data_IF_095533027683
#
_entry.id   IF_095533027683
#
_cell.length_a   1.000
_cell.length_b   1.000
_cell.length_c   1.000
_cell.angle_alpha   90.00
_cell.angle_beta   90.00
_cell.angle_gamma   90.00
#
_symmetry.space_group_name_H-M   'P 1'
#
loop_
_entity.id
_entity.type
_entity.pdbx_description
1 polymer ?
#
# COMPACT_ATOMS: atom_id res chain seq x y z
N UNK A 1 24.75 5.18 30.84
CA UNK A 1 24.94 5.32 29.22
C UNK A 1 24.45 4.70 28.71
N UNK A 2 23.55 5.01 27.76
CA UNK A 2 22.43 4.18 27.21
C UNK A 2 23.32 3.88 26.17
N UNK A 3 22.76 2.76 25.20
CA UNK A 3 23.85 2.48 23.52
C UNK A 3 22.87 3.18 22.45
N UNK A 4 22.18 4.08 23.39
CA UNK A 4 21.51 5.03 22.42
C UNK A 4 22.45 6.54 21.94
N UNK A 5 23.20 6.37 23.58
CA UNK A 5 24.47 7.60 23.53
C UNK A 5 25.64 7.68 22.78
N UNK A 6 25.87 6.05 22.02
CA UNK A 6 26.99 5.99 21.40
C UNK A 6 26.53 6.26 19.72
N UNK A 7 25.48 6.53 19.60
CA UNK A 7 25.10 6.80 17.98
C UNK A 7 25.38 8.77 17.46
N UNK A 8 26.24 8.02 16.02
CA UNK A 8 26.36 9.46 15.64
C UNK A 8 25.69 10.29 15.90
N UNK A 9 25.28 11.92 16.25
CA UNK A 9 24.50 12.81 16.41
C UNK A 9 24.03 12.84 14.68
N UNK A 10 25.07 12.96 13.59
CA UNK A 10 24.00 13.22 12.52
C UNK A 10 22.85 12.07 12.70
N UNK A 11 23.16 10.88 12.78
CA UNK A 11 21.94 9.23 12.90
C UNK A 11 21.13 9.60 13.28
N UNK A 12 21.18 10.03 14.62
CA UNK A 12 19.93 10.59 15.54
C UNK A 12 19.34 11.97 15.03
N UNK A 13 19.67 12.68 13.88
CA UNK A 13 18.86 13.98 13.46
C UNK A 13 18.28 13.32 11.99
N UNK A 14 18.44 12.60 11.66
CA UNK A 14 18.53 11.93 10.49
C UNK A 14 16.52 10.69 11.11
N UNK A 15 16.97 9.82 11.79
CA UNK A 15 16.02 9.55 12.32
C UNK A 15 15.02 9.98 13.31
N UNK A 16 15.51 11.28 13.45
CA UNK A 16 14.32 12.30 14.00
C UNK A 16 13.16 12.86 13.14
N UNK A 17 14.27 13.11 11.85
CA UNK A 17 13.14 13.44 10.35
C UNK A 17 12.43 12.20 10.05
N UNK A 18 12.92 11.31 10.27
CA UNK A 18 12.45 10.13 9.59
C UNK A 18 10.78 9.40 10.61
N UNK A 19 11.47 9.60 11.31
CA UNK A 19 10.17 9.94 12.09
C UNK A 19 8.52 10.74 12.36
N UNK A 20 9.18 12.34 12.39
CA UNK A 20 8.38 13.26 12.10
C UNK A 20 7.99 13.05 10.65
N UNK A 21 8.66 12.28 9.31
CA UNK A 21 7.76 11.99 8.05
C UNK A 21 7.10 11.16 8.67
N UNK A 22 7.23 9.78 9.62
CA UNK A 22 6.39 8.78 9.66
C UNK A 22 5.07 9.55 10.14
N UNK A 23 5.00 9.98 11.46
CA UNK A 23 3.93 10.95 12.10
C UNK A 23 2.98 11.78 11.43
N UNK A 24 3.83 12.33 10.46
CA UNK A 24 2.80 13.26 9.09
C UNK A 24 2.14 11.91 8.30
N UNK A 25 2.22 10.94 7.90
CA UNK A 25 1.87 9.64 7.34
C UNK A 25 0.93 9.58 7.94
N UNK A 26 1.34 9.09 9.32
CA UNK A 26 0.01 8.34 10.23
C UNK A 26 -1.60 9.54 10.37
N UNK A 27 -0.82 11.12 10.47
CA UNK A 27 -2.07 12.06 10.84
C UNK A 27 -2.98 12.18 9.08
N UNK A 28 -2.17 11.64 8.05
CA UNK A 28 -2.95 11.48 6.93
C UNK A 28 -3.75 10.61 6.24
N UNK A 29 -3.21 9.52 7.47
CA UNK A 29 -4.25 8.12 7.29
C UNK A 29 -5.34 8.46 8.25
N UNK A 30 -5.37 9.37 9.27
CA UNK A 30 -6.35 9.50 10.31
C UNK A 30 -6.08 8.56 11.69
N UNK A 31 -4.60 7.99 11.28
CA UNK A 31 -4.29 7.36 12.76
C UNK A 31 -3.17 7.66 13.29
N UNK A 32 -3.48 7.05 14.90
CA UNK A 32 -2.78 7.25 16.19
C UNK A 32 -1.69 6.18 16.53
N UNK A 33 -0.68 7.30 16.57
CA UNK A 33 0.90 6.12 17.28
C UNK A 33 0.18 5.00 18.26
N UNK A 34 -0.72 5.27 19.21
CA UNK A 34 -1.21 3.97 20.30
C UNK A 34 -2.13 3.41 19.87
N UNK A 35 -2.92 3.75 18.84
CA UNK A 35 -3.55 2.75 18.17
C UNK A 35 -2.66 1.60 17.42
N UNK A 36 -1.46 2.14 16.81
CA UNK A 36 -0.74 1.14 15.67
C UNK A 36 -0.02 0.49 17.04
N UNK A 37 0.49 1.29 17.89
CA UNK A 37 1.57 0.23 19.05
C UNK A 37 0.32 -0.27 19.38
N UNK A 38 -0.66 -0.49 19.88
CA UNK A 38 -2.10 -1.73 19.97
C UNK A 38 -2.12 -2.79 19.45
N UNK A 39 -2.12 -2.14 18.06
CA UNK A 39 -2.07 -3.13 17.10
C UNK A 39 -0.79 -4.13 16.96
N UNK A 40 0.11 -3.59 17.04
CA UNK A 40 1.65 -4.45 16.47
C UNK A 40 1.50 -5.03 18.15
N UNK A 41 1.19 -4.80 18.99
CA UNK A 41 1.11 -5.66 20.59
C UNK A 41 0.46 -6.60 20.34
N UNK A 42 -0.40 -6.79 20.21
CA UNK A 42 -1.64 -7.74 19.72
C UNK A 42 -1.65 -8.80 18.39
N UNK A 43 -0.79 -7.77 17.44
CA UNK A 43 -0.50 -9.10 16.37
C UNK A 43 0.06 -10.02 16.95
N UNK A 44 -0.48 -11.30 16.40
CA UNK A 44 0.09 -12.66 17.08
C UNK A 44 1.11 -13.14 15.57
N UNK A 45 1.17 -12.27 14.20
CA UNK A 45 1.01 -12.73 13.06
C UNK A 45 2.81 -11.60 12.57
N UNK A 46 2.55 -10.93 13.00
CA UNK A 46 3.28 -9.44 11.92
C UNK A 46 2.72 -9.36 11.19
N UNK A 47 1.66 -9.47 10.65
CA UNK A 47 1.21 -9.28 9.39
C UNK A 47 1.15 -7.61 9.76
N UNK A 48 0.58 -7.22 10.48
CA UNK A 48 0.28 -5.60 10.95
C UNK A 48 1.86 -4.85 10.54
N UNK A 49 2.79 -4.97 10.71
CA UNK A 49 4.01 -4.58 11.09
C UNK A 49 4.50 -4.57 9.31
N UNK A 50 4.31 -5.44 8.30
CA UNK A 50 4.46 -5.76 7.62
C UNK A 50 3.59 -4.50 6.44
N UNK A 51 2.17 -4.70 6.95
CA UNK A 51 1.17 -4.01 5.82
C UNK A 51 1.23 -2.13 6.43
N UNK A 52 2.00 -1.87 7.31
CA UNK A 52 2.66 -0.65 8.05
C UNK A 52 3.52 -0.22 7.60
N UNK A 53 4.65 -0.82 7.10
CA UNK A 53 5.40 -0.61 6.18
C UNK A 53 5.47 -0.53 4.93
N UNK A 54 4.55 -1.35 4.33
CA UNK A 54 4.34 -1.41 3.09
C UNK A 54 3.60 0.05 2.52
N UNK A 55 2.35 0.58 3.43
CA UNK A 55 1.76 2.04 3.51
C UNK A 55 2.84 2.83 3.66
N UNK A 56 3.41 2.95 4.62
CA UNK A 56 4.65 3.91 4.51
C UNK A 56 5.79 4.17 3.60
N UNK A 57 6.25 2.96 3.06
CA UNK A 57 7.24 2.63 1.60
C UNK A 57 6.27 3.70 0.50
N UNK A 58 5.16 3.57 0.14
CA UNK A 58 4.02 3.88 -0.73
C UNK A 58 4.05 5.35 -0.90
N UNK A 59 3.35 5.53 1.00
CA UNK A 59 3.97 7.35 1.22
C UNK A 59 4.85 8.11 0.69
N UNK A 60 5.98 7.29 1.05
CA UNK A 60 7.29 7.79 0.91
C UNK A 60 7.91 7.94 -0.50
N UNK A 61 7.24 7.07 -1.15
CA UNK A 61 7.32 7.02 -3.13
C UNK A 61 6.62 8.01 -3.49
N UNK A 62 5.20 8.58 -3.10
CA UNK A 62 4.43 9.63 -3.24
C UNK A 62 4.63 11.11 -2.69
N UNK A 63 4.87 11.33 -1.85
CA UNK A 63 5.09 12.30 -0.71
C UNK A 63 6.47 13.94 -1.45
N UNK A 64 6.05 14.39 -1.93
CA UNK A 64 6.63 15.52 -2.19
C UNK A 64 7.21 16.31 -1.13
N UNK A 65 8.82 16.86 -1.57
CA UNK A 65 9.56 17.63 -0.64
C UNK A 65 9.41 18.99 -0.98
N UNK A 66 10.61 19.50 -0.58
CA UNK A 66 10.68 21.21 -0.56
C UNK A 66 10.95 21.25 -2.66
N UNK A 67 9.49 22.33 -2.86
CA UNK A 67 9.64 22.45 -4.67
C UNK A 67 8.36 21.76 -5.18
N UNK A 68 7.96 20.98 -4.64
CA UNK A 68 6.41 19.70 -5.14
C UNK A 68 7.40 18.59 -5.69
N UNK A 69 8.48 18.24 -5.63
CA UNK A 69 8.71 17.14 -6.52
C UNK A 69 9.25 15.90 -5.52
N UNK A 70 9.17 14.75 -5.70
CA UNK A 70 9.15 13.62 -5.30
C UNK A 70 10.26 14.08 -4.60
N UNK A 71 10.42 12.95 -3.00
CA UNK A 71 11.50 12.69 -2.42
C UNK A 71 12.89 12.20 -3.63
N UNK A 72 14.30 12.70 -2.95
CA UNK A 72 14.57 11.75 -3.52
C UNK A 72 15.29 10.69 -3.10
N UNK A 73 15.68 9.36 -4.29
CA UNK A 73 15.52 8.13 -3.80
C UNK A 73 16.36 7.86 -2.65
N UNK A 74 17.42 8.08 -2.40
CA UNK A 74 18.44 8.10 -1.29
C UNK A 74 17.72 8.41 0.42
N UNK A 75 16.83 9.63 0.42
CA UNK A 75 15.77 9.92 1.69
C UNK A 75 14.83 8.95 1.69
N UNK A 76 14.43 8.56 0.60
CA UNK A 76 13.36 7.38 0.69
C UNK A 76 14.02 6.10 1.44
N UNK A 77 14.98 5.78 1.10
CA UNK A 77 15.97 4.51 1.55
C UNK A 77 16.05 4.62 2.89
N UNK A 78 16.24 5.71 3.20
CA UNK A 78 16.64 6.56 4.50
C UNK A 78 15.52 6.48 5.42
N UNK A 79 14.31 7.24 5.38
CA UNK A 79 13.88 7.39 5.78
C UNK A 79 12.95 6.42 6.11
N UNK A 80 12.91 4.82 5.24
CA UNK A 80 12.26 3.49 5.47
C UNK A 80 12.91 3.03 6.58
N UNK A 81 14.58 3.01 6.25
CA UNK A 81 15.48 2.10 7.31
C UNK A 81 15.49 2.46 8.61
N UNK A 82 15.14 3.48 8.79
CA UNK A 82 15.53 4.57 10.01
C UNK A 82 13.91 3.97 10.88
N UNK A 83 12.57 4.26 9.89
CA UNK A 83 11.39 3.94 10.71
C UNK A 83 11.19 2.54 10.87
N UNK A 84 11.71 1.35 10.06
CA UNK A 84 11.40 0.12 10.03
C UNK A 84 12.62 -0.46 11.46
N UNK A 85 13.67 0.31 11.07
CA UNK A 85 14.60 -0.11 12.14
C UNK A 85 14.19 -0.02 13.74
N UNK A 86 13.62 1.56 13.81
CA UNK A 86 13.55 2.21 15.56
C UNK A 86 11.72 1.45 15.66
N UNK A 87 10.98 0.77 14.48
CA UNK A 87 9.77 0.13 15.07
C UNK A 87 10.27 -1.55 15.43
N UNK A 88 11.38 -1.97 14.51
CA UNK A 88 11.86 -3.28 15.19
C UNK A 88 12.29 -3.46 16.66
N UNK A 89 13.58 -2.19 16.84
CA UNK A 89 13.54 -2.09 18.52
C UNK A 89 13.09 -2.27 19.25
N UNK A 90 11.81 -0.71 19.05
CA UNK A 90 10.28 -1.23 20.13
C UNK A 90 9.59 -2.51 20.01
N UNK A 91 9.20 -2.89 18.88
CA UNK A 91 8.74 -3.85 18.71
C UNK A 91 9.32 -5.10 18.35
N UNK A 92 10.21 -6.23 19.10
CA UNK A 92 11.08 -6.94 18.15
C UNK A 92 10.14 -8.45 18.18
N UNK A 93 9.40 -8.61 19.23
CA UNK A 93 8.59 -10.07 19.25
C UNK A 93 7.91 -10.48 17.73
N UNK A 94 8.45 -10.15 16.10
CA UNK A 94 8.04 -10.42 15.42
C UNK A 94 9.22 -10.50 14.20
N UNK A 95 10.10 -9.83 14.63
CA UNK A 95 11.60 -9.59 13.61
C UNK A 95 12.18 -10.97 12.65
N UNK A 96 12.60 -11.54 13.41
CA UNK A 96 13.43 -12.98 12.41
C UNK A 96 11.96 -13.38 11.86
N UNK A 97 10.44 -13.74 11.85
CA UNK A 97 9.73 -14.06 10.69
C UNK A 97 10.11 -12.81 9.70
N UNK A 98 9.33 -11.45 10.23
CA UNK A 98 9.02 -10.18 9.22
C UNK A 98 10.68 -9.45 8.18
N UNK A 99 11.52 -9.77 9.01
CA UNK A 99 12.53 -9.21 7.71
C UNK A 99 12.76 -9.19 6.84
N UNK A 100 12.62 -10.75 6.47
CA UNK A 100 12.97 -10.97 4.97
C UNK A 100 11.79 -10.31 4.20
N UNK A 101 10.19 -10.06 4.53
CA UNK A 101 9.76 -9.62 3.68
C UNK A 101 10.02 -8.16 3.62
N UNK A 102 10.24 -7.33 4.67
CA UNK A 102 10.94 -6.10 4.52
C UNK A 102 11.88 -5.77 3.89
N UNK A 103 12.84 -6.73 4.08
CA UNK A 103 13.98 -6.39 2.56
C UNK A 103 13.79 -7.06 1.32
N UNK A 104 12.70 -7.59 0.74
CA UNK A 104 12.00 -7.75 -0.28
C UNK A 104 11.23 -6.16 -0.37
N UNK A 105 10.51 -6.15 0.49
CA UNK A 105 9.68 -4.26 -0.03
C UNK A 105 10.32 -3.28 -0.10
N UNK A 106 11.58 -3.40 0.53
CA UNK A 106 12.74 -2.47 0.24
C UNK A 106 13.62 -2.45 -0.46
N UNK A 107 13.74 -2.97 -1.30
CA UNK A 107 14.14 -3.33 -2.71
C UNK A 107 13.01 -3.21 -4.22
N UNK A 108 11.49 -3.21 -3.55
CA UNK A 108 11.08 -2.84 -4.73
C UNK A 108 10.91 -1.46 -4.56
N UNK A 109 10.63 -1.09 -3.38
CA UNK A 109 10.49 0.51 -3.25
C UNK A 109 11.91 1.40 -4.17
N UNK A 110 13.07 0.44 -3.30
CA UNK A 110 14.14 0.84 -4.03
C UNK A 110 14.38 1.12 -5.74
N UNK A 111 13.96 -0.10 -6.13
CA UNK A 111 13.79 -0.31 -7.86
C UNK A 111 12.70 0.66 -8.38
N UNK A 112 11.10 1.01 -7.56
CA UNK A 112 10.54 2.05 -7.92
C UNK A 112 11.12 3.46 -7.84
N UNK A 113 11.81 4.06 -6.84
CA UNK A 113 12.34 4.92 -6.85
C UNK A 113 13.82 5.13 -7.82
N UNK A 114 14.38 4.19 -8.66
CA UNK A 114 15.37 4.36 -9.43
C UNK A 114 14.64 4.45 -11.14
N UNK A 115 13.73 4.12 -11.25
CA UNK A 115 12.61 3.41 -12.48
C UNK A 115 12.19 5.20 -12.50
N UNK A 116 11.72 5.84 -11.30
CA UNK A 116 11.07 7.39 -11.10
C UNK A 116 11.66 8.02 -11.66
N UNK A 117 13.22 8.29 -11.66
CA UNK A 117 14.63 9.12 -12.02
C UNK A 117 14.76 8.93 -13.18
N UNK A 118 14.59 7.64 -14.13
CA UNK A 118 15.70 7.39 -15.12
C UNK A 118 13.99 7.71 -16.29
N UNK A 119 13.37 8.26 -16.10
CA UNK A 119 11.88 9.20 -17.25
C UNK A 119 11.83 8.21 -18.40
N UNK A 120 11.42 6.81 -17.98
CA UNK A 120 10.85 6.15 -19.09
C UNK A 120 9.95 6.79 -19.36
N UNK A 121 10.02 7.19 -20.57
CA UNK A 121 8.34 7.18 -21.39
C UNK A 121 7.77 5.93 -21.33
N UNK A 122 7.26 5.17 -20.29
CA UNK A 122 6.33 4.82 -20.02
C UNK A 122 4.84 5.54 -20.15
N UNK A 123 4.24 5.45 -21.23
CA UNK A 123 2.90 6.32 -21.44
C UNK A 123 2.03 5.92 -20.71
N UNK A 124 2.06 5.67 -19.39
CA UNK A 124 1.28 5.49 -18.46
C UNK A 124 0.31 6.56 -17.99
N UNK A 125 -1.01 5.71 -18.15
CA UNK A 125 -2.33 6.14 -18.23
C UNK A 125 -2.07 6.99 -17.25
N UNK A 126 -2.29 7.97 -16.70
CA UNK A 126 -2.42 8.75 -15.17
C UNK A 126 -3.56 7.97 -14.22
N UNK A 127 -2.88 8.14 -13.09
CA UNK A 127 -3.52 7.22 -12.18
C UNK A 127 -4.92 7.37 -11.88
N UNK A 128 -6.09 6.75 -12.00
CA UNK A 128 -7.15 6.46 -11.92
C UNK A 128 -7.42 6.83 -10.57
N UNK A 129 -8.25 7.90 -10.26
CA UNK A 129 -8.32 8.59 -8.69
C UNK A 129 -9.94 7.72 -8.53
N UNK A 130 -10.11 8.02 -7.23
CA UNK A 130 -11.57 7.49 -6.65
C UNK A 130 -12.45 8.42 -7.43
N UNK A 131 -12.25 9.71 -7.65
CA UNK A 131 -13.22 10.78 -8.32
C UNK A 131 -13.13 10.17 -10.01
N UNK A 132 -12.39 9.73 -10.75
CA UNK A 132 -12.19 9.80 -11.88
C UNK A 132 -13.15 8.17 -11.68
N UNK A 133 -13.26 7.61 -11.04
CA UNK A 133 -14.19 6.02 -11.33
C UNK A 133 -15.18 6.99 -10.52
N UNK A 134 -16.01 7.44 -9.94
CA UNK A 134 -17.09 7.76 -9.66
C UNK A 134 -17.56 8.02 -10.90
N UNK A 135 -16.94 9.12 -11.95
CA UNK A 135 -17.68 9.99 -12.57
C UNK A 135 -17.85 8.67 -13.93
N UNK A 136 -16.47 7.82 -14.03
CA UNK A 136 -16.54 6.18 -15.22
C UNK A 136 -18.04 5.66 -14.68
N UNK A 137 -18.14 5.36 -13.92
CA UNK A 137 -19.48 4.60 -13.17
C UNK A 137 -20.92 5.57 -12.85
N UNK A 138 -21.07 6.74 -13.17
CA UNK A 138 -22.23 8.05 -13.10
C UNK A 138 -22.38 7.62 -14.76
N UNK A 139 -21.79 7.81 -15.03
CA UNK A 139 -22.01 7.61 -16.73
C UNK A 139 -22.25 6.51 -17.50
N UNK A 140 -21.58 5.40 -17.25
CA UNK A 140 -21.97 3.74 -17.41
C UNK A 140 -23.51 3.65 -17.15
N UNK A 141 -23.77 4.27 -15.89
CA UNK A 141 -25.35 3.99 -15.17
C UNK A 141 -25.86 4.87 -15.84
N UNK A 142 -26.07 6.53 -16.58
CA UNK A 142 -26.46 7.47 -17.05
C UNK A 142 -26.97 6.94 -17.90
N UNK A 143 -26.31 5.99 -19.38
CA UNK A 143 -26.47 6.02 -19.97
C UNK A 143 -27.23 4.36 -20.42
N UNK A 144 -27.13 3.47 -19.63
CA UNK A 144 -27.20 2.14 -19.54
C UNK A 144 -28.87 1.73 -19.85
N UNK A 145 -28.73 0.57 -21.00
CA UNK A 145 -29.67 0.28 -21.71
C UNK A 145 -29.57 -1.38 -22.28
N UNK A 146 -28.14 -1.65 -22.02
CA UNK A 146 -27.87 -3.42 -22.52
C UNK A 146 -27.97 -4.13 -20.86
N UNK A 147 -27.62 -4.87 -20.95
CA UNK A 147 -26.80 -6.25 -19.99
C UNK A 147 -25.52 -5.75 -20.12
N UNK A 148 -24.93 -5.17 -21.21
CA UNK A 148 -23.32 -5.29 -21.35
C UNK A 148 -23.08 -3.82 -20.54
N UNK A 149 -24.02 -3.14 -20.61
CA UNK A 149 -23.25 -1.77 -19.98
C UNK A 149 -23.23 -1.93 -18.50
N UNK A 150 -24.37 -2.32 -17.89
CA UNK A 150 -24.06 -3.10 -16.44
C UNK A 150 -22.80 -3.95 -16.18
N UNK A 151 -22.67 -4.91 -17.24
CA UNK A 151 -21.17 -5.53 -17.22
C UNK A 151 -20.13 -4.66 -17.00
N UNK A 152 -19.58 -3.80 -18.42
CA UNK A 152 -19.00 -2.82 -18.23
C UNK A 152 -18.89 -1.94 -17.20
N UNK A 153 -19.94 -1.83 -16.37
CA UNK A 153 -19.98 -1.39 -15.15
C UNK A 153 -19.32 -2.14 -13.71
N UNK A 154 -19.42 -3.14 -13.95
CA UNK A 154 -19.14 -4.37 -13.04
C UNK A 154 -17.94 -4.38 -13.19
N UNK A 155 -17.28 -4.72 -14.02
CA UNK A 155 -15.93 -4.99 -14.52
C UNK A 155 -15.07 -3.96 -14.20
N UNK A 156 -15.35 -2.53 -14.21
CA UNK A 156 -14.79 -1.40 -13.88
C UNK A 156 -14.69 -1.07 -12.23
N UNK A 157 -15.50 -2.06 -11.81
CA UNK A 157 -15.71 -1.85 -10.34
C UNK A 157 -14.52 -3.10 -9.56
N UNK A 158 -14.58 -4.39 -10.29
CA UNK A 158 -14.10 -5.24 -9.71
C UNK A 158 -12.42 -4.71 -10.14
N UNK A 159 -12.28 -4.22 -11.52
CA UNK A 159 -10.66 -3.55 -11.81
C UNK A 159 -10.26 -2.78 -11.04
N UNK A 160 -10.93 -2.23 -10.24
CA UNK A 160 -10.98 -1.26 -9.49
C UNK A 160 -10.05 -1.89 -8.52
N UNK A 161 -10.67 -2.66 -7.68
CA UNK A 161 -10.08 -3.71 -6.56
C UNK A 161 -9.55 -4.67 -7.03
N UNK A 162 -9.25 -4.78 -8.06
CA UNK A 162 -7.95 -5.96 -8.61
C UNK A 162 -6.74 -4.75 -8.75
N UNK A 163 -6.55 -3.46 -8.61
CA UNK A 163 -5.50 -3.02 -9.36
C UNK A 163 -5.39 -2.44 -10.68
N UNK A 164 -6.37 -2.75 -10.85
CA UNK A 164 -6.33 -2.37 -12.50
C UNK A 164 -5.52 -3.96 -13.77
N UNK A 165 -5.75 -4.91 -12.76
CA UNK A 165 -4.90 -6.36 -13.41
C UNK A 165 -6.17 -7.02 -14.05
N UNK A 166 -6.63 -6.24 -15.29
CA UNK A 166 -7.52 -7.55 -15.99
C UNK A 166 -7.24 -8.96 -16.19
N UNK A 167 -6.02 -9.14 -16.34
CA UNK A 167 -5.50 -10.75 -15.80
C UNK A 167 -6.12 -11.60 -15.21
N UNK A 168 -6.36 -10.98 -13.97
CA UNK A 168 -6.35 -11.78 -12.24
C UNK A 168 -8.06 -11.91 -12.71
N UNK A 169 -8.78 -10.74 -13.55
CA UNK A 169 -10.41 -11.32 -13.61
C UNK A 169 -10.79 -12.28 -14.46
N UNK A 170 -9.96 -12.55 -15.54
CA UNK A 170 -10.03 -13.34 -16.63
C UNK A 170 -10.46 -15.20 -15.83
N UNK A 171 -10.04 -15.49 -14.87
CA UNK A 171 -10.15 -16.72 -14.10
C UNK A 171 -11.20 -16.49 -13.07
N UNK A 172 -12.19 -15.53 -13.10
CA UNK A 172 -12.99 -15.12 -11.86
C UNK A 172 -14.21 -16.32 -12.67
N UNK A 173 -14.88 -17.42 -11.41
CA UNK A 173 -16.08 -18.03 -12.21
C UNK A 173 -16.84 -17.45 -10.70
N UNK A 174 -18.26 -18.00 -11.60
CA UNK A 174 -19.43 -17.50 -10.59
C UNK A 174 -18.72 -18.21 -8.85
N UNK A 175 -18.81 -19.60 -8.97
CA UNK A 175 -18.29 -19.32 -7.52
C UNK A 175 -17.05 -19.36 -6.46
N UNK A 176 -16.40 -18.08 -7.37
CA UNK A 176 -15.17 -17.33 -6.54
C UNK A 176 -16.12 -16.12 -5.93
N UNK A 177 -17.63 -15.95 -6.24
CA UNK A 177 -18.55 -14.94 -5.81
C UNK A 177 -18.88 -15.09 -4.57
N UNK A 178 -18.93 -15.51 -3.38
CA UNK A 178 -20.01 -15.71 -2.15
C UNK A 178 -20.90 -14.96 -1.92
N UNK A 179 -21.82 -14.75 -1.78
CA UNK A 179 -22.62 -13.60 -0.72
C UNK A 179 -22.86 -14.34 0.39
N UNK A 180 -22.78 -13.13 1.04
CA UNK A 180 -22.94 -13.42 2.75
C UNK A 180 -24.37 -12.86 2.97
N UNK A 181 -24.82 -13.53 4.21
CA UNK A 181 -26.36 -13.16 4.73
C UNK A 181 -26.35 -11.65 4.94
N UNK A 182 -25.57 -10.39 5.02
CA UNK A 182 -25.49 -9.07 5.01
C UNK A 182 -25.29 -8.82 3.28
N UNK A 183 -25.64 -9.39 2.62
CA UNK A 183 -25.49 -9.05 1.37
C UNK A 183 -24.07 -8.40 0.87
N UNK A 184 -23.12 -8.51 1.67
CA UNK A 184 -21.41 -8.24 1.34
C UNK A 184 -20.77 -9.51 0.29
N UNK A 185 -20.70 -8.88 -0.84
CA UNK A 185 -20.23 -9.82 -1.98
C UNK A 185 -18.56 -10.17 -1.66
N UNK A 186 -18.31 -10.97 -1.64
CA UNK A 186 -16.46 -11.54 -1.75
C UNK A 186 -16.34 -12.36 -3.01
N UNK A 187 -15.34 -11.78 -3.52
CA UNK A 187 -14.33 -12.00 -4.37
C UNK A 187 -12.95 -12.89 -4.26
N UNK A 188 -12.81 -13.94 -4.80
CA UNK A 188 -11.80 -14.59 -4.49
C UNK A 188 -11.06 -15.01 -5.54
N UNK A 189 -9.87 -14.30 -6.12
CA UNK A 189 -9.08 -13.89 -7.06
C UNK A 189 -7.66 -14.65 -6.56
N UNK A 190 -7.54 -15.63 -7.92
CA UNK A 190 -5.65 -15.88 -7.84
C UNK A 190 -4.80 -14.82 -8.90
N UNK A 191 -4.04 -14.63 -8.08
CA UNK A 191 -2.89 -13.86 -8.55
C UNK A 191 -1.70 -14.13 -9.91
N UNK A 192 -2.70 -14.37 -11.07
CA UNK A 192 -1.80 -15.17 -11.63
C UNK A 192 -0.18 -15.33 -12.03
N UNK A 193 0.37 -13.99 -11.77
CA UNK A 193 1.88 -14.18 -11.71
C UNK A 193 2.43 -14.99 -10.32
N UNK A 194 1.73 -14.61 -9.53
CA UNK A 194 2.30 -15.09 -7.76
C UNK A 194 1.84 -16.60 -7.47
N UNK A 195 0.31 -16.99 -8.07
CA UNK A 195 -0.24 -17.98 -7.85
C UNK A 195 -0.95 -18.29 -6.22
N UNK A 196 -0.66 -16.48 -5.59
CA UNK A 196 -1.30 -16.41 -4.48
C UNK A 196 -2.98 -16.39 -4.52
N UNK A 197 -3.74 -16.89 -3.68
CA UNK A 197 -5.11 -16.22 -3.23
C UNK A 197 -5.33 -15.00 -2.96
N UNK A 198 -6.47 -14.26 -3.22
CA UNK A 198 -6.45 -12.90 -2.55
C UNK A 198 -8.12 -12.51 -2.20
N UNK A 199 -8.56 -12.15 -1.37
CA UNK A 199 -10.22 -11.96 -0.93
C UNK A 199 -10.40 -10.58 -1.20
N UNK A 200 -11.15 -10.36 -1.92
CA UNK A 200 -12.13 -8.19 -1.83
C UNK A 200 -13.34 -8.50 -1.35
N UNK A 201 -13.67 -7.87 -0.49
CA UNK A 201 -14.83 -7.78 0.58
C UNK A 201 -15.62 -6.15 -1.20
N UNK A 202 -17.07 -6.68 -1.27
CA UNK A 202 -17.09 -5.57 -1.91
C UNK A 202 -18.42 -5.33 -1.18
N UNK A 203 -18.30 -4.30 -0.34
CA UNK A 203 -19.85 -3.91 0.14
C UNK A 203 -20.99 -3.10 -0.66
N UNK A 204 -22.26 -3.55 -0.47
CA UNK A 204 -23.25 -2.60 -1.32
C UNK A 204 -23.12 -0.70 -0.74
#
# INVERSE_FOLDING_TARGET
MSLQDLTPVNSQRALKTAINTFSRFLANERVTMDFIAASLVGDASGSVFVKLMDRFGVYLAFVEGRGGKPLARNSVMSYYRHVKNWLLDTYPRHRASIEKKLLKMAQTLERHCLKRVEGGIIKKAPACTKEDLRILMDGLYYDASSAKDYQDAALLALMWYAFGRASDLGFVMKGNLPVSADGVVFVRLIRVKTAEEQGIFAFP
#
